data_IF_489243828769
#
_entry.id   IF_489243828769
#
_cell.length_a   1.000
_cell.length_b   1.000
_cell.length_c   1.000
_cell.angle_alpha   90.00
_cell.angle_beta   90.00
_cell.angle_gamma   90.00
#
_symmetry.space_group_name_H-M   'P 1'
#
loop_
_entity.id
_entity.type
_entity.pdbx_description
1 polymer ?
#
# COMPACT_ATOMS: atom_id res chain seq x y z
N UNK A 1 -4.90 -35.29 34.12
CA UNK A 1 -3.39 -35.14 33.70
C UNK A 1 -4.35 -34.75 32.27
N UNK A 2 -5.70 -35.41 31.53
CA UNK A 2 -6.40 -34.87 29.80
C UNK A 2 -6.41 -33.34 30.44
N UNK A 3 -7.59 -32.85 31.70
CA UNK A 3 -7.81 -31.55 31.60
C UNK A 3 -6.43 -30.81 31.47
N UNK A 4 -5.52 -31.08 31.97
CA UNK A 4 -4.85 -29.72 32.00
C UNK A 4 -4.25 -29.95 30.48
N UNK A 5 -3.89 -30.96 30.00
CA UNK A 5 -3.37 -31.17 28.20
C UNK A 5 -4.26 -30.20 27.21
N UNK A 6 -5.72 -30.35 27.90
CA UNK A 6 -6.67 -30.19 26.50
C UNK A 6 -7.26 -28.86 27.03
N UNK A 7 -7.00 -28.16 28.53
CA UNK A 7 -6.67 -26.61 28.54
C UNK A 7 -5.61 -26.20 27.80
N UNK A 8 -4.39 -26.82 28.02
CA UNK A 8 -3.03 -25.81 27.36
C UNK A 8 -3.31 -26.02 25.72
N UNK A 9 -3.56 -27.17 25.09
CA UNK A 9 -4.09 -27.12 23.71
C UNK A 9 -4.87 -25.48 23.53
N UNK A 10 -6.53 -25.90 23.73
CA UNK A 10 -7.13 -24.77 23.75
C UNK A 10 -6.53 -22.83 24.08
N UNK A 11 -5.97 -23.04 25.03
CA UNK A 11 -4.60 -21.75 25.21
C UNK A 11 -4.42 -21.54 24.00
N UNK A 12 -3.59 -22.55 23.80
CA UNK A 12 -2.21 -22.09 22.66
C UNK A 12 -2.82 -21.82 21.12
N UNK A 13 -3.75 -22.38 21.08
CA UNK A 13 -4.77 -22.35 19.84
C UNK A 13 -5.39 -20.81 19.90
N UNK A 14 -5.95 -20.65 20.75
CA UNK A 14 -6.36 -19.04 20.86
C UNK A 14 -5.21 -18.06 20.79
N UNK A 15 -4.26 -18.23 21.73
CA UNK A 15 -3.29 -17.87 21.25
C UNK A 15 -2.59 -17.56 19.86
N UNK A 16 -2.68 -18.65 19.07
CA UNK A 16 -1.97 -18.74 18.02
C UNK A 16 -3.72 -18.05 16.90
N UNK A 17 -4.71 -18.11 17.10
CA UNK A 17 -5.75 -17.24 16.70
C UNK A 17 -5.71 -15.63 16.81
N UNK A 18 -5.31 -15.65 18.12
CA UNK A 18 -5.41 -13.94 18.21
C UNK A 18 -4.01 -13.52 17.72
N UNK A 19 -2.72 -14.00 17.61
CA UNK A 19 -1.70 -13.23 16.93
C UNK A 19 -1.94 -13.15 15.27
N UNK A 20 -2.40 -14.18 14.79
CA UNK A 20 -2.65 -14.68 13.58
C UNK A 20 -3.83 -13.44 12.94
N UNK A 21 -5.03 -13.02 13.62
CA UNK A 21 -6.34 -12.29 13.49
C UNK A 21 -5.11 -10.57 13.73
N UNK A 22 -4.45 -10.36 14.29
CA UNK A 22 -3.84 -9.25 14.51
C UNK A 22 -2.84 -8.72 13.66
N UNK A 23 -2.17 -10.00 13.21
CA UNK A 23 -1.32 -10.51 11.80
C UNK A 23 -2.28 -9.76 10.52
N UNK A 24 -3.37 -10.55 10.49
CA UNK A 24 -4.21 -10.17 9.13
C UNK A 24 -4.74 -8.77 9.60
N UNK A 25 -5.24 -8.23 10.55
CA UNK A 25 -5.86 -7.03 10.80
C UNK A 25 -4.82 -6.18 10.13
N UNK A 26 -3.69 -5.77 10.40
CA UNK A 26 -2.77 -4.92 10.56
C UNK A 26 -2.34 -5.06 9.08
N UNK A 27 -1.98 -6.15 8.33
CA UNK A 27 -1.40 -6.48 6.91
C UNK A 27 -2.50 -5.67 6.26
N UNK A 28 -3.56 -6.32 6.13
CA UNK A 28 -4.68 -5.26 5.73
C UNK A 28 -4.84 -4.04 5.67
N UNK A 29 -4.97 -3.65 6.39
CA UNK A 29 -4.67 -1.93 7.09
C UNK A 29 -3.65 -1.15 6.24
N UNK A 30 -2.53 -1.59 6.28
CA UNK A 30 -0.98 -1.03 5.91
C UNK A 30 -1.23 -1.17 4.81
N UNK A 31 -1.74 -2.63 4.01
CA UNK A 31 -1.21 -2.69 2.11
C UNK A 31 -2.37 -1.73 1.94
N UNK A 32 -3.81 -1.06 2.38
CA UNK A 32 -3.94 -0.03 2.10
C UNK A 32 -3.60 0.99 2.04
N UNK A 33 -2.54 1.71 2.75
CA UNK A 33 -1.78 2.91 2.79
C UNK A 33 -0.36 2.66 2.14
N UNK A 34 -0.06 1.31 1.92
CA UNK A 34 1.39 1.49 0.66
C UNK A 34 1.13 1.38 -0.54
N UNK A 35 -0.07 0.51 -0.94
CA UNK A 35 -0.91 0.53 -2.43
C UNK A 35 -0.95 2.31 -2.86
N UNK A 36 -1.58 3.04 -1.94
CA UNK A 36 -2.09 4.36 -2.60
C UNK A 36 -0.32 5.06 -2.64
N UNK A 37 0.50 5.13 -1.68
CA UNK A 37 1.72 5.28 -1.88
C UNK A 37 2.53 5.05 -3.39
N UNK A 38 2.55 3.48 -3.32
CA UNK A 38 3.30 2.79 -4.45
C UNK A 38 2.80 3.29 -6.04
N UNK A 39 1.29 3.44 -5.87
CA UNK A 39 0.14 3.76 -7.33
C UNK A 39 0.92 5.63 -7.64
N UNK A 40 2.16 6.21 -7.27
CA UNK A 40 2.11 7.18 -7.62
C UNK A 40 3.09 6.87 -9.08
N UNK A 41 2.45 7.39 -10.00
CA UNK A 41 3.04 7.98 -11.43
C UNK A 41 3.69 9.08 -11.33
N UNK A 42 5.15 9.46 -11.35
CA UNK A 42 5.96 10.36 -11.96
C UNK A 42 6.28 10.31 -12.96
N UNK A 43 5.89 11.90 -13.39
CA UNK A 43 5.73 12.40 -15.09
C UNK A 43 6.72 13.74 -14.70
N UNK A 44 7.54 14.06 -15.73
CA UNK A 44 8.45 14.59 -15.83
C UNK A 44 8.00 15.55 -17.01
N UNK A 45 8.38 16.60 -17.03
CA UNK A 45 7.72 17.60 -18.58
C UNK A 45 8.76 18.65 -18.94
N UNK A 46 8.69 18.15 -20.35
CA UNK A 46 9.55 18.26 -21.45
C UNK A 46 10.01 19.46 -21.79
N UNK A 47 9.26 20.80 -21.41
CA UNK A 47 9.03 21.94 -21.60
C UNK A 47 10.03 22.81 -20.08
N UNK A 48 9.81 22.33 -18.89
CA UNK A 48 10.12 23.00 -17.74
C UNK A 48 10.88 21.96 -16.69
N UNK A 49 11.31 20.69 -17.18
CA UNK A 49 11.65 20.12 -16.60
C UNK A 49 11.64 19.12 -15.10
N UNK A 50 10.07 20.06 -14.62
CA UNK A 50 10.13 19.39 -13.55
C UNK A 50 9.36 17.97 -13.21
N UNK A 51 10.11 17.74 -12.82
CA UNK A 51 9.53 16.41 -11.64
C UNK A 51 8.26 16.42 -11.11
N UNK A 52 7.77 15.79 -11.22
CA UNK A 52 6.17 15.84 -10.16
C UNK A 52 5.18 13.99 -10.21
N UNK A 53 4.68 13.97 -9.06
CA UNK A 53 3.94 12.52 -8.55
C UNK A 53 2.60 12.88 -9.22
N UNK A 54 1.65 11.80 -9.44
CA UNK A 54 0.59 12.30 -9.60
C UNK A 54 -0.39 10.83 -8.97
N UNK A 55 -1.73 10.84 -8.62
CA UNK A 55 -2.42 9.34 -8.28
C UNK A 55 -2.08 8.87 -9.54
N UNK A 56 -2.57 7.54 -9.32
CA UNK A 56 -3.17 6.71 -10.88
C UNK A 56 -4.30 7.15 -10.89
N UNK A 57 -4.26 7.37 -12.48
CA UNK A 57 -5.00 7.66 -13.12
C UNK A 57 -4.99 8.14 -14.41
N UNK A 58 -5.22 9.41 -14.93
CA UNK A 58 -4.89 9.63 -16.43
C UNK A 58 -3.59 9.80 -17.11
N UNK A 59 -3.45 8.90 -18.14
CA UNK A 59 -1.65 8.57 -19.19
C UNK A 59 -1.63 9.84 -19.38
N UNK A 60 -1.89 11.19 -19.37
CA UNK A 60 -1.64 12.67 -19.66
C UNK A 60 -2.19 13.55 -18.71
N UNK A 61 -1.11 14.08 -18.17
CA UNK A 61 -1.38 15.41 -17.30
C UNK A 61 -0.53 16.83 -17.09
N UNK A 62 -1.50 17.76 -16.70
CA UNK A 62 -0.56 19.05 -17.37
C UNK A 62 0.17 19.52 -16.05
N UNK A 63 1.34 19.86 -16.47
CA UNK A 63 2.77 20.45 -15.42
C UNK A 63 2.11 21.38 -14.57
N UNK A 64 2.35 21.79 -13.26
CA UNK A 64 1.66 22.37 -12.23
C UNK A 64 3.07 23.78 -12.62
N UNK A 65 3.44 23.32 -13.31
CA UNK A 65 3.95 24.93 -13.51
C UNK A 65 4.36 25.92 -14.89
N UNK A 66 3.54 24.97 -15.90
CA UNK A 66 3.57 25.66 -16.72
C UNK A 66 2.45 25.11 -17.47
N UNK A 67 1.62 24.11 -17.43
CA UNK A 67 0.35 23.96 -18.22
C UNK A 67 0.37 22.96 -19.05
N UNK A 68 1.65 22.48 -19.42
CA UNK A 68 1.59 21.58 -20.53
C UNK A 68 1.61 20.43 -20.20
N UNK A 69 0.38 19.41 -21.42
CA UNK A 69 0.24 18.11 -20.73
C UNK A 69 1.40 17.14 -21.21
N UNK A 70 2.05 16.76 -20.58
CA UNK A 70 3.06 15.33 -20.17
C UNK A 70 2.51 14.30 -20.01
N UNK A 71 2.94 13.07 -21.00
CA UNK A 71 2.44 11.70 -21.34
C UNK A 71 3.13 10.92 -20.08
N UNK A 72 2.81 9.82 -19.32
CA UNK A 72 3.50 9.00 -18.32
C UNK A 72 4.59 8.95 -18.94
N UNK A 73 5.79 8.82 -18.21
CA UNK A 73 6.87 7.98 -18.34
C UNK A 73 6.44 6.51 -18.15
N UNK A 74 6.56 5.67 -19.38
CA UNK A 74 7.04 3.76 -19.41
C UNK A 74 8.40 3.84 -18.82
N UNK A 75 8.88 3.47 -17.45
CA UNK A 75 9.90 2.96 -17.88
C UNK A 75 9.86 1.17 -17.56
#
# INVERSE_FOLDING_TARGET
>A
MFELTAGAVVFCVLVAAFFLALWLFYDRRDHRRFELERRKITFHCIRCDALYSAPTGPETRPCPKCGYSNGRLKF
#
